data_IF_914500686810
#
_entry.id   IF_914500686810
#
_cell.length_a   1.000
_cell.length_b   1.000
_cell.length_c   1.000
_cell.angle_alpha   90.00
_cell.angle_beta   90.00
_cell.angle_gamma   90.00
#
_symmetry.space_group_name_H-M   'P 1'
#
loop_
_entity.id
_entity.type
_entity.pdbx_description
1 polymer ?
#
# COMPACT_ATOMS: atom_id res chain seq x y z
N UNK A 1 -9.29 -31.39 -51.59
CA UNK A 1 -9.05 -29.82 -51.91
C UNK A 1 -9.60 -29.40 -50.36
N UNK A 2 -9.04 -27.77 -49.32
CA UNK A 2 -9.58 -27.46 -48.36
C UNK A 2 -10.80 -27.46 -48.37
N UNK A 3 -11.90 -27.59 -47.46
CA UNK A 3 -12.98 -27.14 -47.66
C UNK A 3 -13.31 -26.13 -46.47
N UNK A 4 -14.20 -25.39 -46.45
CA UNK A 4 -14.63 -24.56 -45.09
C UNK A 4 -14.88 -24.83 -44.00
N UNK A 5 -15.38 -25.98 -43.78
CA UNK A 5 -15.91 -26.98 -42.35
C UNK A 5 -14.11 -26.99 -41.93
N UNK A 6 -13.11 -27.64 -42.79
CA UNK A 6 -11.87 -28.06 -42.42
C UNK A 6 -11.08 -26.69 -41.68
N UNK A 7 -11.32 -25.73 -42.37
CA UNK A 7 -10.43 -24.52 -42.18
C UNK A 7 -10.96 -24.02 -40.93
N UNK A 8 -12.58 -23.85 -40.88
CA UNK A 8 -12.80 -23.33 -39.41
C UNK A 8 -12.49 -24.17 -38.14
N UNK A 9 -12.66 -25.71 -38.65
CA UNK A 9 -12.27 -26.45 -37.47
C UNK A 9 -10.80 -26.01 -36.93
N UNK A 10 -10.04 -26.15 -37.97
CA UNK A 10 -8.29 -26.56 -37.58
C UNK A 10 -8.19 -24.94 -36.90
N UNK A 11 -9.15 -23.51 -37.76
CA UNK A 11 -8.58 -22.28 -36.83
C UNK A 11 -9.08 -21.93 -35.26
N UNK A 12 -10.23 -22.78 -34.95
CA UNK A 12 -10.83 -22.85 -33.87
C UNK A 12 -9.99 -23.55 -33.03
N UNK A 13 -9.55 -24.77 -33.74
CA UNK A 13 -8.22 -25.39 -32.68
C UNK A 13 -7.20 -24.67 -32.33
N UNK A 14 -6.59 -23.83 -33.12
CA UNK A 14 -5.40 -22.79 -33.04
C UNK A 14 -5.57 -21.72 -32.59
N UNK A 15 -6.98 -21.25 -32.29
CA UNK A 15 -7.76 -20.48 -31.14
C UNK A 15 -7.53 -20.81 -29.84
N UNK A 16 -8.10 -21.99 -29.70
CA UNK A 16 -8.25 -22.45 -28.32
C UNK A 16 -7.42 -22.62 -27.51
N UNK A 17 -6.03 -22.85 -27.99
CA UNK A 17 -4.40 -23.24 -27.68
C UNK A 17 -4.00 -21.81 -27.72
N UNK A 18 -4.83 -21.07 -28.02
CA UNK A 18 -3.70 -19.53 -27.75
C UNK A 18 -2.64 -19.48 -28.79
N UNK A 19 -2.82 -19.79 -29.82
CA UNK A 19 -2.28 -20.05 -31.09
C UNK A 19 -2.60 -19.00 -32.13
N UNK A 20 -1.59 -18.09 -32.92
CA UNK A 20 -1.63 -17.41 -34.28
C UNK A 20 -2.78 -18.05 -34.60
N UNK A 21 -3.70 -17.65 -35.25
CA UNK A 21 -4.35 -18.14 -37.05
C UNK A 21 -3.77 -17.50 -37.63
N UNK A 22 -3.60 -18.23 -38.53
CA UNK A 22 -2.45 -17.29 -39.78
C UNK A 22 -2.53 -18.36 -41.07
N UNK A 23 -2.45 -18.36 -42.39
CA UNK A 23 -2.52 -19.30 -43.07
C UNK A 23 -0.90 -20.31 -43.14
N UNK A 24 -0.37 -19.57 -42.34
CA UNK A 24 1.31 -20.22 -42.28
C UNK A 24 1.06 -21.13 -40.98
N UNK A 25 0.17 -21.03 -40.04
CA UNK A 25 -0.28 -21.68 -38.87
C UNK A 25 -1.33 -23.08 -39.19
N UNK A 26 -2.47 -22.81 -40.56
CA UNK A 26 -3.67 -23.54 -41.18
C UNK A 26 -3.06 -24.56 -41.48
N UNK A 27 -2.39 -23.80 -42.70
CA UNK A 27 -2.57 -24.43 -43.80
C UNK A 27 -1.34 -26.23 -43.66
N UNK A 28 -0.52 -25.95 -42.85
CA UNK A 28 -0.25 -27.54 -41.95
C UNK A 28 -0.81 -28.15 -41.39
N UNK A 29 -1.78 -27.75 -40.91
CA UNK A 29 -2.80 -28.58 -40.35
C UNK A 29 -3.95 -29.34 -40.85
N UNK A 30 -3.85 -29.00 -41.89
CA UNK A 30 -5.10 -29.13 -43.14
C UNK A 30 -4.85 -30.66 -43.49
N UNK A 31 -5.54 -31.57 -43.81
CA UNK A 31 -5.18 -32.80 -44.56
C UNK A 31 -4.91 -33.23 -45.42
N UNK A 32 -5.08 -32.48 -46.63
CA UNK A 32 -3.89 -32.84 -47.87
C UNK A 32 -3.43 -31.19 -48.26
N UNK A 33 -3.33 -30.28 -46.83
CA UNK A 33 -3.01 -28.96 -46.95
C UNK A 33 -3.84 -28.46 -47.92
N UNK A 34 -3.17 -27.09 -48.85
CA UNK A 34 -3.83 -25.92 -49.68
C UNK A 34 -3.31 -25.13 -49.72
N UNK A 35 -3.34 -24.36 -51.23
CA UNK A 35 -3.13 -23.23 -51.21
C UNK A 35 -3.16 -21.97 -50.67
N UNK A 36 -2.23 -21.17 -50.87
CA UNK A 36 -2.87 -19.97 -50.26
C UNK A 36 -4.05 -19.00 -51.11
N UNK A 37 -4.19 -19.94 -52.30
CA UNK A 37 -5.63 -19.08 -53.04
C UNK A 37 -6.97 -19.60 -52.92
N UNK A 38 -6.46 -21.03 -52.13
CA UNK A 38 -8.02 -21.64 -51.92
C UNK A 38 -7.82 -21.94 -50.29
N UNK A 39 -6.78 -21.66 -49.36
CA UNK A 39 -7.43 -21.22 -48.10
C UNK A 39 -7.64 -19.90 -47.90
N UNK A 40 -6.99 -18.86 -48.15
CA UNK A 40 -6.95 -17.54 -47.77
C UNK A 40 -8.03 -17.09 -47.69
N UNK A 41 -9.60 -17.14 -48.31
CA UNK A 41 -10.96 -16.97 -48.75
C UNK A 41 -11.15 -17.36 -47.83
N UNK A 42 -11.32 -18.15 -47.51
CA UNK A 42 -11.81 -19.62 -46.50
C UNK A 42 -11.96 -18.91 -45.16
N UNK A 43 -10.55 -18.56 -45.00
CA UNK A 43 -9.53 -18.32 -43.32
C UNK A 43 -9.87 -17.18 -43.02
N UNK A 44 -10.14 -16.06 -44.19
CA UNK A 44 -10.87 -14.61 -44.11
C UNK A 44 -12.39 -14.56 -43.16
N UNK A 45 -13.13 -15.61 -44.22
CA UNK A 45 -14.38 -15.56 -43.36
C UNK A 45 -14.74 -15.91 -42.22
N UNK A 46 -13.39 -16.89 -42.20
CA UNK A 46 -13.67 -17.43 -40.24
C UNK A 46 -13.05 -16.46 -39.32
N UNK A 47 -12.38 -15.70 -40.11
CA UNK A 47 -11.76 -14.08 -38.76
C UNK A 47 -12.91 -13.62 -38.84
N UNK A 48 -13.85 -13.06 -39.75
CA UNK A 48 -14.58 -12.09 -39.41
C UNK A 48 -15.70 -12.94 -38.69
N UNK A 49 -16.40 -13.74 -38.93
CA UNK A 49 -17.03 -14.87 -38.34
C UNK A 49 -17.01 -15.39 -36.85
N UNK A 50 -15.69 -15.38 -36.44
CA UNK A 50 -15.25 -15.44 -35.31
C UNK A 50 -14.53 -14.21 -34.27
N UNK A 51 -15.11 -12.76 -35.09
CA UNK A 51 -14.39 -11.53 -34.56
C UNK A 51 -13.03 -11.99 -33.90
N UNK A 52 -11.71 -12.77 -34.98
CA UNK A 52 -10.73 -12.91 -34.66
C UNK A 52 -10.05 -11.53 -34.54
N UNK A 53 -9.43 -11.66 -33.44
CA UNK A 53 -8.24 -10.61 -32.64
C UNK A 53 -7.18 -10.92 -32.40
N UNK A 54 -6.42 -10.98 -33.32
CA UNK A 54 -4.93 -11.73 -32.83
C UNK A 54 -4.06 -10.93 -31.41
N UNK A 55 -4.11 -11.94 -30.40
CA UNK A 55 -3.33 -10.96 -29.72
C UNK A 55 -1.64 -10.57 -30.12
N UNK A 56 -1.69 -9.39 -29.92
CA UNK A 56 -0.50 -8.58 -30.28
C UNK A 56 0.62 -9.10 -29.19
N UNK A 57 1.84 -9.98 -29.83
CA UNK A 57 2.90 -10.17 -28.73
C UNK A 57 3.03 -8.84 -28.27
N UNK A 58 2.96 -9.00 -26.65
CA UNK A 58 3.64 -7.56 -26.55
C UNK A 58 4.70 -7.78 -26.29
N UNK A 59 5.77 -6.82 -27.55
CA UNK A 59 6.73 -6.61 -27.30
C UNK A 59 7.08 -5.67 -25.98
N UNK A 60 8.43 -5.84 -25.30
CA UNK A 60 8.32 -5.27 -23.74
C UNK A 60 8.50 -4.00 -24.36
N UNK A 61 8.24 -2.80 -23.49
CA UNK A 61 8.69 -1.80 -23.26
C UNK A 61 10.25 -1.11 -23.84
N UNK A 62 10.06 -0.43 -24.84
CA UNK A 62 11.55 0.27 -25.22
C UNK A 62 12.48 0.46 -24.47
N UNK A 63 13.87 0.27 -24.55
CA UNK A 63 14.57 0.19 -23.32
C UNK A 63 14.72 1.11 -23.21
N UNK A 64 14.83 2.83 -23.76
CA UNK A 64 14.54 4.40 -23.23
C UNK A 64 13.71 4.39 -22.37
N UNK A 65 12.27 3.79 -22.41
CA UNK A 65 11.06 3.80 -21.71
C UNK A 65 11.06 2.83 -20.31
N UNK A 66 11.74 1.68 -20.12
CA UNK A 66 12.31 1.28 -19.18
C UNK A 66 13.64 1.84 -18.47
N UNK A 67 14.40 2.72 -19.19
CA UNK A 67 15.69 3.21 -18.37
C UNK A 67 14.92 4.57 -17.61
N UNK A 68 14.19 5.24 -18.55
CA UNK A 68 12.98 6.39 -17.45
C UNK A 68 12.59 5.78 -16.17
N UNK A 69 11.42 4.93 -16.62
CA UNK A 69 10.64 4.35 -15.53
C UNK A 69 11.75 3.99 -14.08
N UNK A 70 13.18 3.15 -14.33
CA UNK A 70 13.38 2.85 -13.03
C UNK A 70 13.97 4.65 -12.79
N UNK A 71 14.63 5.24 -13.52
CA UNK A 71 15.28 5.99 -12.51
C UNK A 71 14.05 7.34 -11.89
N UNK A 72 12.75 7.53 -12.81
CA UNK A 72 11.78 7.73 -11.83
C UNK A 72 10.98 7.35 -10.46
N UNK A 73 11.37 5.58 -10.30
CA UNK A 73 10.99 4.96 -9.53
C UNK A 73 12.31 4.98 -8.12
N UNK A 74 13.13 5.25 -8.21
CA UNK A 74 14.60 5.70 -7.48
C UNK A 74 14.80 7.31 -6.85
N UNK A 75 14.10 8.19 -7.92
CA UNK A 75 13.74 9.11 -7.33
C UNK A 75 12.29 9.78 -6.77
N UNK A 76 11.09 8.79 -6.66
CA UNK A 76 9.82 8.69 -6.24
C UNK A 76 10.30 8.01 -4.39
N UNK A 77 11.35 6.85 -4.71
CA UNK A 77 11.21 6.44 -3.45
C UNK A 77 12.48 6.89 -2.59
N UNK A 78 12.99 7.75 -3.24
CA UNK A 78 14.39 9.16 -2.19
C UNK A 78 13.71 9.77 -1.83
N UNK A 79 12.38 10.33 -2.78
CA UNK A 79 11.76 11.91 -1.98
C UNK A 79 10.32 11.38 -1.39
N UNK A 80 10.29 10.46 -1.21
CA UNK A 80 9.20 9.34 -0.15
C UNK A 80 9.92 9.55 1.29
N UNK A 81 11.13 8.69 1.04
CA UNK A 81 12.06 8.43 2.15
C UNK A 81 12.14 9.72 2.68
N UNK A 82 12.46 10.98 2.07
CA UNK A 82 13.28 12.02 2.72
C UNK A 82 11.78 12.87 3.35
N UNK A 83 10.72 13.32 3.03
CA UNK A 83 9.18 13.37 3.62
C UNK A 83 9.32 12.17 4.82
N UNK A 84 9.27 11.29 5.12
CA UNK A 84 9.00 9.82 5.95
C UNK A 84 9.98 10.15 7.18
N UNK A 85 11.14 10.82 6.89
CA UNK A 85 12.57 11.11 7.66
C UNK A 85 11.78 12.43 8.77
N UNK A 86 11.50 13.64 8.16
CA UNK A 86 11.23 14.69 8.20
C UNK A 86 9.97 14.71 9.08
N UNK A 87 9.31 13.92 8.63
CA UNK A 87 7.85 13.87 9.43
C UNK A 87 8.44 12.98 10.90
N UNK A 88 9.11 12.52 11.07
CA UNK A 88 9.44 11.29 12.08
C UNK A 88 10.60 12.03 12.80
N UNK A 89 10.75 12.73 12.55
CA UNK A 89 12.09 13.63 13.37
C UNK A 89 11.43 14.94 13.84
N UNK A 90 9.88 15.85 13.02
CA UNK A 90 9.42 16.23 13.93
C UNK A 90 8.57 15.68 14.85
N UNK A 91 7.94 14.99 14.45
CA UNK A 91 7.12 13.97 15.82
C UNK A 91 7.82 13.65 16.95
N UNK A 92 8.81 13.27 16.71
CA UNK A 92 10.04 12.79 17.86
C UNK A 92 10.18 14.00 18.40
N UNK A 93 10.18 15.31 18.34
CA UNK A 93 10.82 16.37 18.70
C UNK A 93 9.32 16.91 19.55
N UNK A 94 8.44 16.63 19.08
CA UNK A 94 7.28 17.20 19.18
C UNK A 94 6.85 16.01 20.41
N UNK A 95 6.74 15.33 20.70
CA UNK A 95 6.70 14.08 21.74
C UNK A 95 7.64 14.36 22.61
N UNK A 96 8.85 14.67 22.61
CA UNK A 96 9.94 14.92 23.60
C UNK A 96 9.56 16.55 24.40
N UNK A 97 9.11 17.31 23.62
CA UNK A 97 8.83 18.40 23.98
C UNK A 97 7.38 18.37 25.12
N UNK A 98 6.59 17.41 24.91
CA UNK A 98 4.79 16.99 25.25
C UNK A 98 5.79 16.45 26.46
N UNK A 99 6.52 15.60 26.44
CA UNK A 99 7.04 14.70 27.78
C UNK A 99 7.70 15.62 28.64
N UNK A 100 8.48 16.47 28.45
CA UNK A 100 9.31 17.60 29.24
C UNK A 100 8.50 18.67 29.53
N UNK A 101 7.18 19.44 29.14
CA UNK A 101 6.26 20.38 29.59
C UNK A 101 4.99 18.80 31.03
N UNK A 102 5.10 17.80 30.67
CA UNK A 102 4.22 16.97 31.40
C UNK A 102 5.42 16.68 32.89
N UNK A 103 6.35 16.47 32.81
CA UNK A 103 7.42 15.97 33.88
C UNK A 103 7.36 17.45 34.82
N UNK A 104 7.69 18.64 34.20
CA UNK A 104 7.35 19.75 34.87
C UNK A 104 6.50 20.01 35.61
N UNK A 105 4.77 19.67 34.89
CA UNK A 105 3.93 20.19 35.36
C UNK A 105 3.76 18.95 36.56
N UNK A 106 4.21 17.79 36.61
CA UNK A 106 4.57 17.09 37.99
C UNK A 106 5.30 17.11 38.57
N UNK A 107 6.03 17.35 38.80
CA UNK A 107 7.40 18.43 39.31
C UNK A 107 6.95 19.57 40.21
N UNK A 108 5.81 20.13 39.67
CA UNK A 108 5.49 21.57 40.19
C UNK A 108 4.29 20.92 41.13
N UNK A 109 3.26 19.70 40.77
CA UNK A 109 2.21 19.65 41.23
C UNK A 109 2.69 18.83 43.09
N UNK A 110 4.02 17.65 42.66
CA UNK A 110 4.72 17.23 44.33
C UNK A 110 4.98 18.18 44.81
N UNK A 111 5.52 19.28 43.74
CA UNK A 111 5.75 20.74 45.30
C UNK A 111 4.75 21.41 45.92
N UNK A 112 4.33 21.44 45.04
CA UNK A 112 2.75 22.15 45.96
C UNK A 112 1.98 21.16 46.79
N UNK A 113 1.91 19.79 46.66
CA UNK A 113 1.31 18.67 47.49
C UNK A 113 2.34 18.74 49.06
N UNK A 114 4.06 18.49 48.72
CA UNK A 114 4.46 18.75 49.91
C UNK A 114 4.68 19.95 50.95
N UNK A 115 4.01 21.01 49.96
CA UNK A 115 3.57 22.29 50.84
C UNK A 115 2.17 21.75 51.63
N UNK A 116 1.48 21.59 50.67
CA UNK A 116 0.45 21.29 51.61
C UNK A 116 0.81 20.42 52.77
N UNK A 117 1.40 19.15 52.84
CA UNK A 117 0.86 17.97 53.54
C UNK A 117 1.85 18.89 54.70
N UNK A 118 2.86 19.66 54.54
CA UNK A 118 3.79 20.15 55.46
C UNK A 118 2.51 21.46 56.34
N UNK A 119 1.83 21.79 55.83
CA UNK A 119 0.71 22.70 56.11
C UNK A 119 -0.04 22.10 57.02
N UNK A 120 -1.14 21.45 56.50
CA UNK A 120 -1.62 19.76 57.09
C UNK A 120 -1.39 19.42 58.28
N UNK A 121 0.15 18.57 58.43
CA UNK A 121 0.81 18.46 59.80
C UNK A 121 0.82 20.01 60.93
N UNK A 122 1.47 21.18 60.37
CA UNK A 122 1.58 22.28 61.49
C UNK A 122 -0.29 22.50 61.95
N UNK A 123 -1.35 22.92 61.21
CA UNK A 123 -2.55 22.87 61.69
C UNK A 123 -3.09 21.64 62.36
N UNK A 124 -3.04 20.14 62.22
CA UNK A 124 -3.10 19.45 62.91
C UNK A 124 -2.33 19.16 64.32
N UNK A 125 -1.09 19.59 64.25
CA UNK A 125 -0.28 19.85 65.88
C UNK A 125 -1.09 21.08 66.63
N UNK A 126 -1.50 22.31 66.06
CA UNK A 126 -1.63 22.80 66.33
C UNK A 126 -3.43 23.21 67.11
N UNK A 127 -4.11 21.96 65.99
CA UNK A 127 -5.51 21.56 66.90
C UNK A 127 -5.49 21.07 68.05
N UNK A 128 -4.23 19.69 68.40
CA UNK A 128 -4.11 18.67 69.15
C UNK A 128 -3.51 19.72 70.37
N UNK A 129 -2.80 20.68 70.33
CA UNK A 129 -2.23 21.81 71.20
C UNK A 129 -3.74 22.20 71.81
N UNK A 130 -4.62 22.62 71.26
CA UNK A 130 -5.88 23.76 71.60
C UNK A 130 -6.64 22.77 72.35
N UNK A 131 -6.93 21.43 72.07
CA UNK A 131 -7.73 20.65 72.15
C UNK A 131 -7.44 20.42 74.22
N UNK A 132 -5.62 19.99 73.89
CA UNK A 132 -5.31 19.99 75.11
C UNK A 132 -5.21 20.93 76.10
N UNK A 133 -5.32 22.60 75.38
CA UNK A 133 -5.58 23.56 76.47
C UNK A 133 -6.94 23.53 76.95
N UNK A 134 -8.05 23.91 76.36
CA UNK A 134 -9.07 23.35 76.54
C UNK A 134 -9.58 22.26 77.85
N UNK A 135 -8.97 21.51 77.46
CA UNK A 135 -9.25 20.04 78.89
C UNK A 135 -8.42 20.36 80.07
N UNK A 136 -7.59 21.60 79.77
CA UNK A 136 -6.62 21.76 81.16
C UNK A 136 -7.70 22.99 81.94
N UNK A 137 -8.18 23.81 81.13
CA UNK A 137 -8.93 24.85 81.47
C UNK A 137 -10.77 24.10 81.89
N UNK A 138 -10.65 23.28 81.18
CA UNK A 138 -12.31 22.90 81.92
C UNK A 138 -12.34 21.97 83.26
N UNK A 139 -11.09 21.55 83.62
CA UNK A 139 -11.01 20.65 85.10
C UNK A 139 -10.45 21.25 85.76
N UNK A 140 -10.15 22.73 85.91
CA UNK A 140 -10.19 23.85 87.32
C UNK A 140 -11.07 24.17 87.85
#
# INVERSE_FOLDING_TARGET
MATRQEVFEVADRLRARGARVSLRSVIPELRFGGSNRVVGPLLRDWKVERRYLPKVEAAGLPETLQGRLRTFAVELWEAARSVAAAELVAERAALEAYRRAGDEVLDEALARLDVAEAEMGRLRERLARLEEGSFAVTVV
#
